data_IF_476473354624
#
_entry.id   IF_476473354624
#
_cell.length_a   1.000
_cell.length_b   1.000
_cell.length_c   1.000
_cell.angle_alpha   90.00
_cell.angle_beta   90.00
_cell.angle_gamma   90.00
#
_symmetry.space_group_name_H-M   'P 1'
#
loop_
_entity.id
_entity.type
_entity.pdbx_description
1 polymer ?
#
# COMPACT_ATOMS: atom_id res chain seq x y z
N UNK A 1 45.49 32.88 -19.56
CA UNK A 1 44.54 32.14 -20.28
C UNK A 1 43.34 31.50 -19.15
N UNK A 2 41.92 31.30 -19.03
CA UNK A 2 41.34 31.46 -17.74
C UNK A 2 40.70 30.48 -17.90
N UNK A 3 40.74 29.02 -16.90
CA UNK A 3 40.41 28.19 -17.33
C UNK A 3 38.92 27.93 -16.80
N UNK A 4 37.74 27.82 -16.83
CA UNK A 4 36.43 27.62 -16.85
C UNK A 4 36.57 26.31 -16.46
N UNK A 5 35.93 25.85 -14.71
CA UNK A 5 35.68 24.71 -14.52
C UNK A 5 34.54 24.53 -14.90
N UNK A 6 33.70 23.64 -15.78
CA UNK A 6 32.48 23.28 -15.74
C UNK A 6 32.05 22.38 -14.56
N UNK A 7 31.37 23.22 -13.81
CA UNK A 7 30.85 22.16 -12.58
C UNK A 7 29.84 20.88 -13.27
N UNK A 8 29.53 20.05 -13.67
CA UNK A 8 28.46 19.05 -13.86
C UNK A 8 27.66 18.85 -12.74
N UNK A 9 26.42 19.73 -12.54
CA UNK A 9 25.60 19.30 -11.50
C UNK A 9 24.58 17.63 -11.88
N UNK A 10 25.26 16.75 -11.76
CA UNK A 10 24.28 15.56 -11.53
C UNK A 10 22.95 15.71 -10.30
N UNK A 11 21.91 16.52 -11.03
CA UNK A 11 20.41 16.37 -10.36
C UNK A 11 20.05 15.07 -10.53
N UNK A 12 20.24 14.59 -8.79
CA UNK A 12 19.22 13.19 -8.42
C UNK A 12 17.92 13.85 -8.72
N UNK A 13 17.28 13.29 -10.19
CA UNK A 13 16.35 13.35 -9.71
C UNK A 13 15.43 12.21 -8.28
N UNK A 14 14.70 12.45 -6.93
CA UNK A 14 14.23 12.28 -6.46
C UNK A 14 12.78 12.50 -6.64
N UNK A 15 12.31 10.74 -7.14
CA UNK A 15 10.95 10.87 -7.82
C UNK A 15 10.86 10.15 -6.32
N UNK A 16 9.89 11.61 -5.90
CA UNK A 16 8.73 11.92 -4.91
C UNK A 16 7.63 10.79 -5.35
N UNK A 17 7.13 10.10 -4.93
CA UNK A 17 5.93 9.17 -5.32
C UNK A 17 4.91 9.59 -4.29
N UNK A 18 3.76 10.68 -4.93
CA UNK A 18 3.07 11.04 -3.95
C UNK A 18 2.26 10.35 -3.39
N UNK A 19 2.28 10.23 -2.09
CA UNK A 19 1.75 9.62 -0.75
C UNK A 19 1.73 8.81 0.08
N UNK A 20 3.07 8.40 -0.79
CA UNK A 20 4.02 7.14 -0.08
C UNK A 20 5.29 7.28 1.48
N UNK A 21 5.45 8.83 1.46
CA UNK A 21 5.70 8.79 2.49
C UNK A 21 4.71 9.04 3.45
N UNK A 22 3.38 9.53 3.40
CA UNK A 22 2.31 9.05 4.79
C UNK A 22 2.27 8.00 4.68
N UNK A 23 1.47 7.01 3.47
CA UNK A 23 1.67 5.63 3.99
C UNK A 23 2.77 4.73 4.77
N UNK A 24 4.36 5.35 4.39
CA UNK A 24 5.35 5.15 5.30
C UNK A 24 5.12 5.04 6.88
N UNK A 25 5.03 6.00 7.07
CA UNK A 25 4.10 6.93 8.28
C UNK A 25 3.62 5.75 9.23
N UNK A 26 2.59 5.58 8.17
CA UNK A 26 1.59 4.14 9.34
C UNK A 26 2.33 2.83 8.69
N UNK A 27 2.77 2.61 7.68
CA UNK A 27 3.46 1.32 7.73
C UNK A 27 4.42 1.13 8.71
N UNK A 28 5.68 2.18 8.80
CA UNK A 28 6.49 1.83 10.06
C UNK A 28 6.48 2.05 11.16
N UNK A 29 5.12 2.99 11.46
CA UNK A 29 4.44 3.04 13.11
C UNK A 29 2.81 2.08 13.18
N UNK A 30 2.64 1.14 12.97
CA UNK A 30 1.31 0.91 13.12
C UNK A 30 0.48 1.36 14.18
N UNK A 31 1.09 1.64 15.42
CA UNK A 31 0.76 2.57 16.40
C UNK A 31 -0.11 3.93 16.57
N UNK A 32 0.53 4.47 15.35
CA UNK A 32 0.08 5.96 14.70
C UNK A 32 -1.26 5.56 14.32
N UNK A 33 -1.96 4.71 13.42
CA UNK A 33 -3.14 4.09 13.31
C UNK A 33 -4.51 4.53 13.67
N UNK A 34 -5.43 5.38 13.78
CA UNK A 34 -6.23 6.11 14.37
C UNK A 34 -7.20 4.21 14.90
N UNK A 35 -7.67 4.63 16.10
CA UNK A 35 -8.67 3.23 16.41
C UNK A 35 -10.06 3.58 15.20
N UNK A 36 -10.48 2.14 15.14
CA UNK A 36 -11.46 1.61 14.04
C UNK A 36 -11.91 0.63 15.17
N UNK A 37 -13.91 1.16 15.16
CA UNK A 37 -14.30 0.25 15.87
C UNK A 37 -14.26 -1.15 15.79
N UNK A 38 -14.71 -1.35 14.79
CA UNK A 38 -14.49 -3.13 14.06
C UNK A 38 -13.67 -3.43 14.10
N UNK A 39 -12.10 -2.93 14.31
CA UNK A 39 -10.44 -3.43 14.60
C UNK A 39 -10.58 -3.91 16.04
N UNK A 40 -11.58 -3.30 16.79
CA UNK A 40 -11.20 -3.73 18.86
C UNK A 40 -10.23 -3.67 19.16
N UNK A 41 -9.45 -2.35 18.73
CA UNK A 41 -8.27 -2.04 19.34
C UNK A 41 -7.21 -3.35 18.64
N UNK A 42 -7.41 -3.95 17.84
CA UNK A 42 -5.99 -4.56 17.26
C UNK A 42 -5.33 -3.24 16.53
N UNK A 43 -3.72 -3.26 16.49
CA UNK A 43 -2.81 -2.39 16.09
C UNK A 43 -2.62 -2.69 14.76
N UNK A 44 -2.98 -4.04 14.11
CA UNK A 44 -2.03 -4.19 12.72
C UNK A 44 -3.50 -3.97 12.08
N UNK A 45 -4.71 -4.46 12.60
CA UNK A 45 -6.42 -4.27 11.84
C UNK A 45 -6.41 -2.47 11.73
N UNK A 46 -5.76 -1.28 12.52
CA UNK A 46 -5.96 -0.51 12.66
C UNK A 46 -4.94 0.78 11.77
N UNK A 47 -3.97 -0.52 11.53
CA UNK A 47 -2.95 0.65 10.42
C UNK A 47 -3.41 0.06 9.22
N UNK A 48 -3.76 -1.25 8.80
CA UNK A 48 -4.64 -1.70 7.41
C UNK A 48 -5.53 -0.97 7.42
N UNK A 49 -6.54 -0.15 7.93
CA UNK A 49 -7.89 0.49 7.80
C UNK A 49 -6.97 1.70 7.42
N UNK A 50 -5.57 2.64 8.18
CA UNK A 50 -5.71 3.52 8.00
C UNK A 50 -4.80 3.65 6.05
N UNK A 51 -4.06 2.30 5.85
CA UNK A 51 -3.43 2.19 5.07
C UNK A 51 -4.37 1.81 3.43
N UNK A 52 -5.73 1.56 3.72
CA UNK A 52 -6.07 1.16 2.50
C UNK A 52 -7.27 2.61 2.31
N UNK A 53 -7.21 3.27 3.28
CA UNK A 53 -7.47 4.79 2.77
C UNK A 53 -7.21 5.79 2.52
N UNK A 54 -5.71 5.58 1.80
CA UNK A 54 -5.11 6.12 1.27
C UNK A 54 -4.72 5.54 -0.10
N UNK A 55 -5.58 4.33 -0.67
CA UNK A 55 -5.65 3.72 -2.33
C UNK A 55 -5.03 4.74 -3.71
N UNK A 56 -6.08 5.70 -2.81
CA UNK A 56 -6.97 6.78 -3.91
C UNK A 56 -5.24 7.90 -4.53
N UNK A 57 -4.19 7.74 -3.76
CA UNK A 57 -2.83 8.26 -3.69
C UNK A 57 -1.89 7.64 -4.56
N UNK A 58 -1.82 5.99 -4.64
CA UNK A 58 -1.45 5.37 -5.69
C UNK A 58 -2.01 6.24 -7.18
N UNK A 59 -0.98 6.20 -8.02
CA UNK A 59 -0.90 7.21 -9.20
C UNK A 59 -1.95 6.52 -10.32
N UNK A 60 -2.74 7.44 -10.66
CA UNK A 60 -3.36 6.53 -11.99
C UNK A 60 -3.10 5.98 -13.02
N UNK A 61 -1.64 5.91 -13.43
CA UNK A 61 -0.85 5.84 -14.30
C UNK A 61 -0.11 4.43 -13.99
N UNK A 62 0.21 4.42 -12.77
CA UNK A 62 0.79 3.60 -11.61
C UNK A 62 0.47 1.90 -12.17
N UNK A 63 1.51 0.89 -12.59
CA UNK A 63 1.25 -0.62 -13.06
C UNK A 63 1.76 -1.39 -11.80
N UNK A 64 1.19 -2.32 -11.06
CA UNK A 64 2.20 -3.21 -10.06
C UNK A 64 2.41 -4.48 -11.66
N UNK A 65 4.01 -4.67 -11.43
CA UNK A 65 4.11 -5.55 -12.59
C UNK A 65 3.37 -5.63 -13.87
N UNK A 66 2.99 -4.88 -14.47
CA UNK A 66 2.29 -4.84 -15.45
C UNK A 66 0.72 -4.92 -15.08
N UNK A 67 0.18 -4.49 -13.87
CA UNK A 67 -1.28 -5.28 -13.91
C UNK A 67 -2.13 -3.50 -12.85
N UNK A 68 -3.06 -3.18 -13.09
CA UNK A 68 -3.55 -1.87 -12.70
C UNK A 68 -4.34 -2.13 -11.61
N UNK A 69 -3.52 -2.81 -9.93
CA UNK A 69 -4.19 -2.58 -8.79
C UNK A 69 -4.87 -1.73 -8.49
N UNK A 70 -4.40 0.08 -8.26
CA UNK A 70 -5.85 0.70 -8.10
C UNK A 70 -7.24 0.58 -8.76
N UNK A 71 -7.15 0.24 -10.52
CA UNK A 71 -8.64 0.07 -10.68
C UNK A 71 -8.94 -1.51 -10.02
N UNK A 72 -8.25 -2.08 -9.27
CA UNK A 72 -8.91 -3.62 -8.82
C UNK A 72 -9.06 -2.84 -7.52
N UNK A 73 -8.20 -2.13 -6.59
CA UNK A 73 -8.84 -1.71 -5.32
C UNK A 73 -10.08 -1.03 -5.64
N UNK A 74 -10.77 -0.02 -6.43
CA UNK A 74 -11.85 0.38 -6.72
C UNK A 74 -12.93 0.12 -6.95
N UNK A 75 -12.92 -1.37 -7.81
CA UNK A 75 -13.61 -2.41 -7.97
C UNK A 75 -14.14 -2.73 -7.01
N UNK A 76 -13.13 -3.33 -5.77
CA UNK A 76 -12.97 -3.91 -4.31
C UNK A 76 -12.46 -5.55 -4.94
N UNK A 77 -11.87 -5.78 -5.68
CA UNK A 77 -11.34 -6.70 -5.97
C UNK A 77 -10.55 -7.30 -4.64
N UNK A 78 -11.34 -7.81 -4.11
CA UNK A 78 -10.02 -8.53 -2.93
C UNK A 78 -9.59 -9.85 -3.23
N UNK A 79 -10.34 -10.72 -3.64
CA UNK A 79 -10.33 -12.12 -3.94
C UNK A 79 -9.07 -11.82 -5.32
N UNK A 80 -9.24 -10.90 -6.62
CA UNK A 80 -8.39 -10.75 -7.23
C UNK A 80 -6.95 -10.78 -7.21
N UNK A 81 -6.81 -9.60 -5.87
CA UNK A 81 -5.49 -9.07 -5.65
C UNK A 81 -5.17 -10.32 -4.48
N UNK A 82 -5.77 -10.73 -3.79
CA UNK A 82 -5.34 -11.72 -2.68
C UNK A 82 -4.69 -12.93 -3.32
N UNK A 83 -5.14 -13.68 -4.51
CA UNK A 83 -4.78 -14.38 -5.05
C UNK A 83 -3.82 -14.46 -6.10
N UNK A 84 -3.96 -13.31 -7.06
CA UNK A 84 -2.90 -12.97 -7.70
C UNK A 84 -1.09 -12.62 -7.61
N UNK A 85 -1.34 -11.89 -6.49
CA UNK A 85 -0.38 -11.44 -5.80
C UNK A 85 0.32 -11.87 -4.82
N UNK A 86 1.72 -12.05 -4.25
CA UNK A 86 2.23 -11.82 -3.24
C UNK A 86 2.73 -10.80 -2.23
N UNK A 87 2.83 -10.61 -1.11
CA UNK A 87 3.67 -10.08 -0.14
C UNK A 87 4.94 -10.53 0.17
N UNK A 88 6.21 -9.56 -0.17
CA UNK A 88 7.47 -10.19 0.53
C UNK A 88 7.91 -9.83 1.69
N UNK A 89 7.65 -9.12 2.91
CA UNK A 89 7.76 -9.19 3.63
C UNK A 89 6.46 -9.32 4.97
N UNK A 90 7.35 -9.55 6.17
CA UNK A 90 6.32 -10.29 7.15
C UNK A 90 5.50 -8.92 7.84
N UNK A 91 5.88 -8.12 7.61
CA UNK A 91 5.02 -6.76 8.22
C UNK A 91 4.09 -6.44 7.00
N UNK A 92 4.52 -6.85 6.13
CA UNK A 92 2.94 -6.42 5.24
C UNK A 92 2.44 -7.50 5.03
N UNK A 93 2.80 -8.68 5.59
CA UNK A 93 1.96 -10.21 5.14
C UNK A 93 1.14 -9.96 6.71
N UNK A 94 1.59 -9.61 7.86
CA UNK A 94 0.94 -8.78 9.40
C UNK A 94 -0.51 -8.36 9.13
N UNK A 95 -0.30 -7.20 8.44
CA UNK A 95 -0.82 -6.12 8.26
C UNK A 95 -2.40 -6.73 7.41
N UNK A 96 -1.41 -7.41 6.28
CA UNK A 96 -2.51 -8.27 5.33
C UNK A 96 -3.76 -9.26 6.02
N UNK A 97 -2.76 -9.91 6.67
CA UNK A 97 -3.70 -10.61 7.70
C UNK A 97 -4.62 -10.41 8.29
N UNK A 98 -3.99 -9.01 9.04
CA UNK A 98 -5.23 -8.35 10.16
C UNK A 98 -6.37 -7.83 9.12
N UNK A 99 -6.19 -7.50 8.04
CA UNK A 99 -7.39 -6.88 7.15
C UNK A 99 -8.14 -8.05 6.80
N UNK A 100 -7.53 -9.11 6.14
CA UNK A 100 -8.33 -10.46 5.93
C UNK A 100 -9.03 -10.84 6.69
N UNK A 101 -9.10 -11.49 8.19
CA UNK A 101 -9.55 -11.70 9.48
C UNK A 101 -10.96 -10.85 9.62
N UNK A 102 -10.71 -9.52 8.92
CA UNK A 102 -11.33 -8.28 9.49
C UNK A 102 -12.19 -8.01 8.37
N UNK A 103 -12.22 -7.90 7.41
CA UNK A 103 -12.74 -7.45 5.72
C UNK A 103 -12.88 -8.42 5.24
N UNK A 104 -12.22 -9.36 4.78
CA UNK A 104 -12.30 -10.42 3.84
C UNK A 104 -12.73 -11.85 3.98
N UNK A 105 -12.14 -12.55 5.26
CA UNK A 105 -12.39 -13.77 5.64
C UNK A 105 -12.28 -14.71 5.10
N UNK A 106 -11.12 -14.78 3.60
CA UNK A 106 -11.41 -15.97 2.59
C UNK A 106 -12.75 -16.06 1.97
N UNK A 107 -13.21 -14.26 1.56
CA UNK A 107 -14.30 -14.20 0.54
C UNK A 107 -15.53 -14.06 1.11
N UNK A 108 -16.04 -14.45 2.44
CA UNK A 108 -17.52 -14.37 3.33
C UNK A 108 -17.82 -13.83 3.68
N UNK A 109 -16.87 -12.55 3.49
CA UNK A 109 -17.36 -10.73 3.94
C UNK A 109 -18.45 -10.38 3.25
N UNK A 110 -19.56 -9.28 3.40
CA UNK A 110 -19.90 -8.20 2.20
C UNK A 110 -18.85 -7.54 1.62
N UNK A 111 -19.59 -7.29 0.58
CA UNK A 111 -18.86 -6.27 -0.78
C UNK A 111 -18.13 -4.77 -0.43
N UNK A 112 -18.62 -4.45 0.81
CA UNK A 112 -18.45 -3.43 1.38
C UNK A 112 -17.03 -3.40 2.15
N UNK A 113 -17.06 -4.93 2.85
CA UNK A 113 -15.68 -5.11 3.61
C UNK A 113 -14.97 -5.50 2.53
N UNK A 114 -14.82 -6.49 1.57
CA UNK A 114 -14.39 -6.76 0.77
C UNK A 114 -13.39 -5.82 -0.21
N UNK A 115 -14.27 -4.42 -0.38
CA UNK A 115 -13.57 -3.37 -1.16
C UNK A 115 -12.35 -2.79 -0.38
N UNK A 116 -12.83 -2.29 1.41
CA UNK A 116 -11.42 -2.40 2.35
C UNK A 116 -10.57 -3.08 2.12
N UNK A 117 -10.90 -4.58 2.11
CA UNK A 117 -9.49 -5.27 1.57
C UNK A 117 -8.80 -5.35 0.60
N UNK A 118 -9.71 -4.72 -0.43
CA UNK A 118 -8.67 -4.98 -1.80
C UNK A 118 -7.92 -3.22 -2.12
N UNK A 119 -8.40 -2.21 -0.98
CA UNK A 119 -7.59 -1.40 -1.23
C UNK A 119 -6.56 -1.28 -0.10
N UNK A 120 -6.87 -1.95 1.04
CA UNK A 120 -5.89 -2.27 1.77
C UNK A 120 -4.37 -3.08 1.01
N UNK A 121 -4.66 -4.06 0.47
CA UNK A 121 -4.02 -4.98 -0.47
C UNK A 121 -3.18 -4.08 -1.54
N UNK A 122 -3.59 -3.15 -2.15
CA UNK A 122 -3.32 -2.57 -3.35
C UNK A 122 -1.98 -1.43 -2.48
N UNK A 123 -2.60 -0.71 -1.48
CA UNK A 123 -1.28 0.02 -0.66
C UNK A 123 -0.29 -0.87 -0.40
N UNK A 124 -0.59 -1.73 0.41
CA UNK A 124 0.60 -3.03 0.69
C UNK A 124 1.31 -3.49 -0.84
N UNK A 125 0.75 -3.49 -1.73
CA UNK A 125 1.30 -3.78 -3.10
C UNK A 125 2.38 -2.10 -3.51
N UNK A 126 1.96 -2.03 -3.65
CA UNK A 126 2.47 0.01 -3.91
C UNK A 126 3.64 -0.03 -3.06
N UNK A 127 3.73 -0.05 -1.89
CA UNK A 127 4.48 0.20 -0.73
C UNK A 127 6.04 -0.85 -0.81
N UNK A 128 5.77 -2.27 -1.21
CA UNK A 128 6.53 -2.85 -1.53
C UNK A 128 7.15 -2.76 -3.00
N UNK A 129 6.48 -2.31 -4.03
CA UNK A 129 7.21 -2.36 -5.05
C UNK A 129 7.98 -0.48 -5.09
N UNK A 130 7.63 -0.13 -4.57
CA UNK A 130 7.97 1.29 -4.58
C UNK A 130 9.30 1.54 -3.49
N UNK A 131 9.50 0.28 -2.71
CA UNK A 131 11.12 0.31 -1.94
C UNK A 131 11.72 -0.71 -2.24
N UNK A 132 11.17 -0.99 -3.64
CA UNK A 132 12.14 -2.20 -3.90
C UNK A 132 11.79 -3.33 -3.07
N UNK A 133 11.08 -3.81 -2.66
CA UNK A 133 10.75 -4.88 -2.06
C UNK A 133 10.02 -6.12 -2.95
N UNK A 134 9.59 -6.11 -3.59
CA UNK A 134 8.80 -7.19 -4.74
C UNK A 134 10.08 -8.04 -5.45
N UNK A 135 9.74 -9.37 -5.20
CA UNK A 135 9.77 -10.57 -6.03
C UNK A 135 10.48 -10.83 -6.73
#
# INVERSE_FOLDING_TARGET
>A
MKKILTILALTISTSSFAGLPEMMKVYNNPKSAPQVATCKRNTQCNAFVALANQWQAIPNNYRYQGFDIKKQAKQGDGYGLNKGFSLATDKATALSEAGDNTFYSGGSQSVAKERIFAQGLAVLLYIEDKNGWTY
#
